data_IF_395408768898
#
_entry.id   IF_395408768898
#
_cell.length_a   1.000
_cell.length_b   1.000
_cell.length_c   1.000
_cell.angle_alpha   90.00
_cell.angle_beta   90.00
_cell.angle_gamma   90.00
#
_symmetry.space_group_name_H-M   'P 1'
#
loop_
_entity.id
_entity.type
_entity.pdbx_description
1 polymer ?
#
# COMPACT_ATOMS: atom_id res chain seq x y z
N UNK A 1 13.05 -7.02 -18.35
CA UNK A 1 12.47 -7.40 -16.91
C UNK A 1 11.01 -6.01 -16.62
N UNK A 2 9.67 -6.34 -16.29
CA UNK A 2 9.06 -5.36 -15.56
C UNK A 2 9.87 -4.56 -14.50
N UNK A 3 10.01 -3.57 -13.99
CA UNK A 3 10.02 -3.03 -13.01
C UNK A 3 8.69 -3.13 -12.25
N UNK A 4 9.00 -3.17 -10.46
CA UNK A 4 8.28 -2.81 -9.48
C UNK A 4 8.08 -1.60 -9.58
N UNK A 5 7.11 -1.05 -9.38
CA UNK A 5 6.82 0.66 -9.27
C UNK A 5 6.29 1.10 -7.99
N UNK A 6 7.32 1.78 -7.02
CA UNK A 6 6.77 2.35 -6.18
C UNK A 6 6.63 3.68 -6.22
N UNK A 7 4.98 4.32 -5.57
CA UNK A 7 4.51 5.65 -5.65
C UNK A 7 4.28 6.17 -4.31
N UNK A 8 4.79 7.90 -4.12
CA UNK A 8 4.24 8.45 -3.03
C UNK A 8 3.20 8.99 -3.13
N UNK A 9 1.75 9.17 -2.81
CA UNK A 9 0.69 10.24 -3.12
C UNK A 9 0.58 10.57 -2.16
N UNK A 10 0.93 12.22 -2.19
CA UNK A 10 0.29 13.46 -1.17
C UNK A 10 -1.21 13.63 -1.36
N UNK A 11 -2.36 13.28 -0.26
CA UNK A 11 -3.56 13.59 -0.20
C UNK A 11 -4.08 13.35 1.07
N UNK A 12 -5.02 14.21 1.28
CA UNK A 12 -5.74 14.53 2.26
C UNK A 12 -7.15 13.58 2.44
N UNK A 13 -7.47 13.12 0.98
CA UNK A 13 -8.14 12.48 0.79
C UNK A 13 -8.03 11.11 0.14
N UNK A 14 -8.54 10.17 0.41
CA UNK A 14 -8.22 8.78 0.36
C UNK A 14 -9.00 8.50 -1.54
N UNK A 15 -7.73 8.03 -2.41
CA UNK A 15 -8.32 7.97 -3.68
C UNK A 15 -9.17 7.45 -4.29
N UNK A 16 -10.79 7.81 -5.14
CA UNK A 16 -11.74 7.36 -5.23
C UNK A 16 -11.93 6.30 -6.48
N UNK A 17 -10.33 6.28 -7.14
CA UNK A 17 -10.39 5.31 -8.33
C UNK A 17 -8.85 4.76 -8.26
N UNK A 18 -9.66 3.58 -7.80
CA UNK A 18 -8.31 2.44 -7.40
C UNK A 18 -8.51 1.17 -8.66
N UNK A 19 -7.47 0.53 -9.35
CA UNK A 19 -7.62 -0.49 -10.02
C UNK A 19 -8.20 -1.55 -9.58
N UNK A 20 -8.72 -2.65 -10.52
CA UNK A 20 -9.34 -3.68 -9.75
C UNK A 20 -8.51 -4.38 -8.97
N UNK A 21 -8.65 -5.89 -7.79
CA UNK A 21 -8.06 -6.18 -6.99
C UNK A 21 -6.89 -5.86 -6.47
N UNK A 22 -7.18 -4.01 -5.65
CA UNK A 22 -6.20 -3.12 -5.27
C UNK A 22 -6.27 -3.65 -3.95
N UNK A 23 -4.55 -4.16 -3.25
CA UNK A 23 -4.78 -4.46 -1.97
C UNK A 23 -4.72 -3.07 -1.12
N UNK A 24 -5.57 -2.83 -0.06
CA UNK A 24 -5.32 -1.83 0.33
C UNK A 24 -5.25 -2.20 1.83
N UNK A 25 -4.16 -1.73 2.34
CA UNK A 25 -2.94 -1.68 3.71
C UNK A 25 -3.98 -0.28 4.42
N UNK A 26 -4.58 -0.44 5.57
CA UNK A 26 -4.69 0.68 6.34
C UNK A 26 -6.55 0.60 6.56
N UNK A 27 -7.13 1.70 7.01
CA UNK A 27 -8.33 1.96 7.90
C UNK A 27 -9.63 1.28 7.09
N UNK A 28 -9.37 1.77 5.59
CA UNK A 28 -9.86 1.21 4.76
C UNK A 28 -10.35 -0.50 4.07
N UNK A 29 -9.25 -1.07 4.77
CA UNK A 29 -9.17 -1.94 4.03
C UNK A 29 -8.26 -2.98 5.23
N UNK A 30 -7.34 -3.88 4.83
CA UNK A 30 -6.93 -4.93 6.11
C UNK A 30 -6.06 -3.69 6.55
N UNK A 31 -6.07 -3.94 7.96
CA UNK A 31 -5.47 -2.96 9.49
C UNK A 31 -4.16 -3.35 9.56
N UNK A 32 -3.36 -2.53 9.62
CA UNK A 32 -1.91 -2.63 9.71
C UNK A 32 -1.66 -3.73 10.56
N UNK A 33 -1.88 -4.30 11.65
CA UNK A 33 -1.99 -5.30 12.91
C UNK A 33 -2.07 -6.55 12.28
N UNK A 34 -3.19 -6.92 11.08
CA UNK A 34 -3.31 -7.95 10.61
C UNK A 34 -2.31 -8.22 9.29
N UNK A 35 -1.08 -7.47 9.10
CA UNK A 35 -0.61 -7.30 7.87
C UNK A 35 0.31 -8.24 7.53
N UNK A 36 0.48 -8.94 8.46
CA UNK A 36 1.25 -10.63 8.77
C UNK A 36 0.58 -11.87 7.86
N UNK A 37 -0.25 -11.59 8.27
CA UNK A 37 -1.64 -12.36 7.10
C UNK A 37 -1.22 -12.41 5.67
N UNK A 38 -0.68 -11.24 5.33
CA UNK A 38 -0.53 -11.52 3.75
C UNK A 38 0.59 -12.27 3.26
N UNK A 39 1.64 -12.47 4.09
CA UNK A 39 3.00 -13.07 4.13
C UNK A 39 2.63 -14.48 3.20
N UNK A 40 3.23 -15.21 1.96
CA UNK A 40 3.03 -15.67 1.12
C UNK A 40 1.78 -15.61 0.33
N UNK A 41 1.17 -14.52 0.27
CA UNK A 41 0.47 -13.76 -0.60
C UNK A 41 1.12 -13.34 -1.84
N UNK A 42 0.72 -13.02 -2.95
CA UNK A 42 1.13 -12.42 -3.99
C UNK A 42 0.39 -10.94 -4.82
N UNK A 43 0.26 -9.63 -5.15
CA UNK A 43 -0.31 -8.48 -5.18
C UNK A 43 0.08 -7.99 -6.42
N UNK A 44 -0.51 -7.85 -7.56
CA UNK A 44 -0.33 -6.54 -8.32
C UNK A 44 -0.71 -4.77 -7.90
N UNK A 45 -1.71 -4.43 -7.01
CA UNK A 45 -1.76 -3.33 -6.73
C UNK A 45 -1.75 -3.19 -5.01
N UNK A 46 -0.83 -2.21 -4.56
CA UNK A 46 -1.05 -2.12 -3.42
C UNK A 46 -1.35 -0.58 -3.33
N UNK A 47 -2.20 -0.11 -2.33
CA UNK A 47 -2.57 1.01 -1.60
C UNK A 47 -1.99 0.69 -0.27
N UNK A 48 -1.23 1.43 0.35
CA UNK A 48 -0.57 1.84 1.57
C UNK A 48 -1.14 3.57 2.24
N UNK A 49 -2.15 2.92 3.36
CA UNK A 49 -2.83 4.10 3.87
C UNK A 49 -2.29 5.09 4.33
N UNK A 50 -0.93 5.65 4.67
CA UNK A 50 -0.33 6.09 5.42
C UNK A 50 -0.67 7.75 5.90
N UNK A 51 -1.88 7.74 5.83
CA UNK A 51 -2.30 9.61 6.03
C UNK A 51 -2.61 9.28 7.43
N UNK A 52 -2.41 8.78 8.56
CA UNK A 52 -2.84 8.55 9.44
C UNK A 52 -1.08 8.65 10.66
N UNK A 53 -0.51 7.79 9.96
CA UNK A 53 0.73 7.42 10.75
C UNK A 53 1.61 6.44 9.31
N UNK A 54 2.84 5.92 9.18
CA UNK A 54 3.34 4.97 8.89
C UNK A 54 3.75 3.76 9.70
N UNK A 55 3.18 2.32 9.32
CA UNK A 55 3.52 1.25 9.59
C UNK A 55 4.68 0.69 9.58
N UNK A 56 5.90 0.64 9.94
CA UNK A 56 6.89 -0.05 9.02
C UNK A 56 6.94 -0.85 8.90
N UNK A 57 6.38 -1.81 9.82
CA UNK A 57 6.42 -3.61 9.40
C UNK A 57 5.48 -4.13 8.83
N UNK A 58 4.35 -3.59 8.52
CA UNK A 58 2.85 -3.45 7.49
C UNK A 58 3.58 -2.94 5.81
N UNK A 59 4.38 -2.13 5.83
CA UNK A 59 4.77 -1.50 4.55
C UNK A 59 5.95 -2.84 3.87
N UNK A 60 6.61 -2.72 5.34
CA UNK A 60 7.78 -4.27 4.55
C UNK A 60 7.50 -5.05 4.34
N UNK A 61 6.03 -5.39 4.95
CA UNK A 61 4.95 -7.01 4.88
C UNK A 61 4.25 -6.53 2.83
N UNK A 62 3.83 -5.34 2.96
CA UNK A 62 3.36 -5.12 1.78
C UNK A 62 4.11 -4.91 0.62
N UNK A 63 5.23 -4.65 0.61
CA UNK A 63 6.35 -4.31 -0.27
C UNK A 63 7.11 -5.48 -0.45
N UNK A 64 7.20 -6.85 0.65
CA UNK A 64 7.49 -8.03 0.40
C UNK A 64 6.61 -8.70 -0.95
N UNK A 65 5.13 -8.27 -0.24
CA UNK A 65 4.35 -9.17 -1.49
C UNK A 65 3.94 -8.90 -2.82
N UNK A 66 4.34 -7.59 -3.43
CA UNK A 66 3.96 -7.13 -4.36
C UNK A 66 5.58 -7.70 -5.28
N UNK A 67 3.86 -7.93 -6.32
CA UNK A 67 4.55 -9.24 -7.73
C UNK A 67 5.26 -8.30 -8.71
N UNK A 68 6.26 -9.32 -9.57
CA UNK A 68 7.26 -8.11 -10.40
C UNK A 68 6.59 -7.55 -11.75
N UNK A 69 6.90 -6.28 -11.67
CA UNK A 69 6.24 -5.12 -12.47
C UNK A 69 4.67 -4.58 -11.98
N UNK A 70 5.05 -5.28 -10.49
CA UNK A 70 3.56 -4.64 -9.72
C UNK A 70 3.57 -2.80 -9.34
N UNK A 71 2.42 -2.43 -8.49
CA UNK A 71 2.90 -1.01 -8.73
C UNK A 71 2.36 -0.87 -6.86
N UNK A 72 2.84 -0.39 -6.57
CA UNK A 72 2.35 0.34 -5.02
C UNK A 72 2.35 1.71 -4.99
N UNK A 73 1.24 2.09 -3.91
CA UNK A 73 1.21 3.98 -4.09
C UNK A 73 1.19 3.71 -2.35
N UNK A 74 1.75 4.76 -1.39
CA UNK A 74 2.10 5.23 -0.20
C UNK A 74 1.35 6.15 -0.73
N UNK A 75 0.23 6.63 0.32
CA UNK A 75 -0.97 7.58 0.08
C UNK A 75 -0.29 8.66 1.78
N UNK A 76 0.09 9.96 2.20
CA UNK A 76 0.62 10.25 2.78
C UNK A 76 -0.42 11.64 2.95
N UNK A 77 -0.83 12.17 4.06
CA UNK A 77 -1.52 13.46 3.93
C UNK A 77 -0.62 14.37 4.06
N UNK A 78 -0.80 15.70 3.68
CA UNK A 78 0.24 16.79 3.34
C UNK A 78 0.59 17.33 4.58
N UNK A 79 1.74 17.76 4.72
CA UNK A 79 2.43 17.93 6.18
C UNK A 79 2.91 16.61 7.08
N UNK A 80 2.88 15.50 6.69
CA UNK A 80 3.43 14.41 7.39
C UNK A 80 4.07 13.53 6.68
N UNK A 81 5.28 14.27 5.76
CA UNK A 81 6.50 13.85 5.25
C UNK A 81 7.29 15.17 5.05
#
# INVERSE_FOLDING_TARGET
MPNRQCQVLISDVFPEFLPPQVLILGERGIPFAKASNLLGQEFEHILFDARNGIHLEALAIAAGTLKVGGRSVCCFRRGKI
#
